data_IF_452288908204
#
_entry.id   IF_452288908204
#
_cell.length_a   1.000
_cell.length_b   1.000
_cell.length_c   1.000
_cell.angle_alpha   90.00
_cell.angle_beta   90.00
_cell.angle_gamma   90.00
#
_symmetry.space_group_name_H-M   'P 1'
#
loop_
_entity.id
_entity.type
_entity.pdbx_description
1 polymer ?
#
# COMPACT_ATOMS: atom_id res chain seq x y z
N UNK A 1 -12.52 1.30 -26.38
CA UNK A 1 -12.45 1.43 -24.98
C UNK A 1 -12.02 -0.20 -24.16
N UNK A 2 -11.79 -0.53 -24.90
CA UNK A 2 -11.39 -2.08 -24.60
C UNK A 2 -9.88 -2.73 -24.19
N UNK A 3 -9.23 -1.82 -24.99
CA UNK A 3 -7.56 -2.02 -25.48
C UNK A 3 -6.90 -1.53 -24.31
N UNK A 4 -7.29 -0.29 -23.42
CA UNK A 4 -6.63 0.49 -22.39
C UNK A 4 -6.24 -0.32 -21.57
N UNK A 5 -7.16 -1.21 -21.06
CA UNK A 5 -7.02 -1.72 -19.84
C UNK A 5 -5.85 -3.45 -19.57
N UNK A 6 -6.00 -3.48 -20.77
CA UNK A 6 -5.28 -4.92 -20.90
C UNK A 6 -3.55 -4.61 -21.21
N UNK A 7 -3.40 -2.91 -21.28
CA UNK A 7 -1.71 -2.51 -21.33
C UNK A 7 -1.69 -2.42 -20.02
N UNK A 8 -2.16 -1.81 -19.05
CA UNK A 8 -1.89 -1.35 -17.51
C UNK A 8 -1.46 -3.20 -16.94
N UNK A 9 -2.46 -3.53 -17.10
CA UNK A 9 -2.26 -5.36 -16.53
C UNK A 9 -1.20 -5.81 -17.28
N UNK A 10 -0.55 -5.95 -18.51
CA UNK A 10 0.61 -6.50 -18.83
C UNK A 10 1.88 -5.75 -18.35
N UNK A 11 1.50 -4.76 -18.43
CA UNK A 11 2.93 -4.18 -17.29
C UNK A 11 3.38 -4.08 -16.31
N UNK A 12 2.45 -4.23 -15.14
CA UNK A 12 2.13 -4.86 -14.14
C UNK A 12 2.56 -6.35 -13.71
N UNK A 13 2.40 -6.93 -15.11
CA UNK A 13 2.61 -8.73 -14.53
C UNK A 13 4.58 -8.60 -15.06
N UNK A 14 4.87 -8.20 -16.24
CA UNK A 14 6.26 -8.04 -16.37
C UNK A 14 7.21 -7.88 -15.21
N UNK A 15 6.53 -6.75 -14.52
CA UNK A 15 7.73 -5.85 -13.76
C UNK A 15 7.62 -7.18 -11.98
N UNK A 16 7.00 -8.19 -12.19
CA UNK A 16 7.07 -9.25 -11.01
C UNK A 16 8.14 -9.97 -11.16
N UNK A 17 8.51 -10.36 -12.21
CA UNK A 17 10.00 -11.23 -12.70
C UNK A 17 11.39 -10.52 -11.88
N UNK A 18 11.47 -9.59 -11.64
CA UNK A 18 12.59 -8.80 -11.39
C UNK A 18 12.74 -9.07 -9.50
N UNK A 19 12.10 -9.17 -9.18
CA UNK A 19 12.05 -9.46 -7.31
C UNK A 19 12.71 -10.41 -6.59
N UNK A 20 13.06 -11.38 -7.90
CA UNK A 20 13.97 -12.46 -7.09
C UNK A 20 15.85 -12.17 -6.64
N UNK A 21 16.15 -10.85 -6.97
CA UNK A 21 17.51 -10.99 -6.15
C UNK A 21 17.64 -9.69 -5.51
N UNK A 22 17.80 -9.55 -4.51
CA UNK A 22 18.27 -8.55 -3.92
C UNK A 22 17.84 -8.58 -1.77
N UNK A 23 18.90 -9.66 -1.30
CA UNK A 23 18.75 -9.75 0.18
C UNK A 23 20.49 -9.66 0.99
N UNK A 24 20.63 -9.23 1.29
CA UNK A 24 21.68 -8.59 2.72
C UNK A 24 21.77 -7.65 3.50
N UNK A 25 21.55 -7.49 4.74
CA UNK A 25 22.24 -6.75 5.79
C UNK A 25 21.58 -5.35 6.20
N UNK A 26 20.61 -5.18 7.40
CA UNK A 26 20.75 -4.51 8.69
C UNK A 26 21.20 -3.01 8.66
N UNK A 27 20.83 -1.79 8.82
CA UNK A 27 20.75 -0.29 9.59
C UNK A 27 20.27 0.19 8.09
N UNK A 28 19.51 1.39 8.67
CA UNK A 28 18.90 2.23 7.04
C UNK A 28 19.27 2.01 6.76
N UNK A 29 18.28 1.23 5.65
CA UNK A 29 18.09 0.50 4.65
C UNK A 29 19.32 0.97 3.55
N UNK A 30 20.88 -0.16 3.43
CA UNK A 30 21.52 0.36 2.88
C UNK A 30 21.30 1.54 1.27
N UNK A 31 20.25 0.87 0.70
CA UNK A 31 19.68 1.66 -0.80
C UNK A 31 19.61 2.73 -0.22
N UNK A 32 19.07 3.24 0.86
CA UNK A 32 18.63 4.73 0.82
C UNK A 32 19.88 5.27 1.36
N UNK A 33 21.54 5.34 1.20
CA UNK A 33 21.95 6.32 1.68
C UNK A 33 22.87 6.57 -0.08
N UNK A 34 22.82 6.20 -0.89
CA UNK A 34 22.81 6.35 -1.99
C UNK A 34 22.13 6.94 -3.25
N UNK A 35 20.84 6.79 -2.95
CA UNK A 35 20.05 7.46 -3.99
C UNK A 35 20.22 8.89 -4.51
N UNK A 36 20.87 9.07 -6.01
CA UNK A 36 21.49 10.06 -6.56
C UNK A 36 20.12 10.21 -7.38
N UNK A 37 19.12 10.13 -6.87
CA UNK A 37 17.55 10.34 -7.73
C UNK A 37 17.43 11.50 -7.92
N UNK A 38 17.70 12.25 -9.07
CA UNK A 38 17.25 13.76 -9.83
C UNK A 38 16.05 14.51 -9.26
N UNK A 39 15.35 13.46 -8.80
CA UNK A 39 13.44 14.03 -8.41
C UNK A 39 13.74 13.95 -6.55
N UNK A 40 14.52 13.72 -5.75
CA UNK A 40 14.33 13.54 -4.66
C UNK A 40 13.94 15.06 -4.18
N UNK A 41 14.42 15.72 -3.99
CA UNK A 41 13.92 17.31 -3.72
C UNK A 41 12.48 17.50 -3.70
N UNK A 42 12.10 17.16 -5.28
CA UNK A 42 10.76 17.18 -6.01
C UNK A 42 9.65 16.39 -4.92
N UNK A 43 9.84 15.22 -5.41
CA UNK A 43 8.96 14.29 -4.31
C UNK A 43 8.86 14.79 -2.95
N UNK A 44 10.07 15.13 -2.44
CA UNK A 44 9.93 16.11 -0.97
C UNK A 44 8.77 17.23 -1.13
N UNK A 45 8.57 18.30 -1.97
CA UNK A 45 7.99 19.45 -1.78
C UNK A 45 6.76 18.59 -1.98
N UNK A 46 6.22 17.86 -3.26
CA UNK A 46 4.95 16.95 -3.71
C UNK A 46 4.71 16.46 -2.05
N UNK A 47 5.30 15.54 -1.62
CA UNK A 47 4.89 15.31 -0.42
C UNK A 47 4.17 16.30 0.82
N UNK A 48 4.93 17.58 1.05
CA UNK A 48 4.79 18.61 1.74
C UNK A 48 3.41 19.34 1.21
N UNK A 49 3.24 19.50 0.07
CA UNK A 49 2.05 19.94 -0.60
C UNK A 49 0.89 18.65 -0.11
N UNK A 50 0.93 17.33 -0.36
CA UNK A 50 -0.09 16.62 -0.05
C UNK A 50 -0.49 16.94 1.22
N UNK A 51 0.51 17.05 2.63
CA UNK A 51 0.46 17.46 3.86
C UNK A 51 -0.05 18.72 4.25
N UNK A 52 -0.26 19.30 3.08
CA UNK A 52 -1.02 20.49 3.63
C UNK A 52 -2.78 20.63 2.68
N UNK A 53 -2.96 19.75 2.44
CA UNK A 53 -4.18 19.28 1.72
C UNK A 53 -4.58 19.14 3.02
N UNK A 54 -5.49 20.07 4.02
CA UNK A 54 -6.40 19.95 4.99
C UNK A 54 -7.94 19.51 4.59
N UNK A 55 -9.07 18.46 4.91
CA UNK A 55 -9.59 18.51 4.45
C UNK A 55 -10.70 17.00 5.54
N UNK A 56 -11.71 17.36 5.43
CA UNK A 56 -12.59 15.82 5.95
C UNK A 56 -12.78 15.17 4.45
N UNK A 57 -13.12 13.86 4.82
CA UNK A 57 -13.05 13.33 3.27
C UNK A 57 -13.97 14.02 2.59
N UNK A 58 -15.33 14.41 2.94
CA UNK A 58 -16.25 15.19 1.74
C UNK A 58 -15.54 16.51 1.40
N UNK A 59 -14.80 17.18 1.85
CA UNK A 59 -14.58 18.52 1.08
C UNK A 59 -12.88 18.80 1.58
N UNK A 60 -12.14 17.88 0.26
CA UNK A 60 -11.08 17.94 -0.62
C UNK A 60 -11.32 18.96 -1.18
N UNK A 61 -9.82 20.07 -1.78
CA UNK A 61 -9.82 20.68 -2.92
C UNK A 61 -9.08 19.44 -3.69
N UNK A 62 -9.92 18.32 -4.94
CA UNK A 62 -9.28 17.52 -5.28
C UNK A 62 -8.67 18.29 -6.84
N UNK A 63 -9.24 19.46 -7.14
CA UNK A 63 -8.25 19.71 -8.11
C UNK A 63 -6.72 20.24 -7.46
N UNK A 64 -6.46 20.24 -6.14
CA UNK A 64 -5.47 20.38 -5.77
C UNK A 64 -4.75 19.01 -5.15
N UNK A 65 -5.58 18.04 -4.71
CA UNK A 65 -4.77 16.86 -4.85
C UNK A 65 -4.30 16.34 -5.99
N UNK A 66 -5.08 16.48 -7.02
CA UNK A 66 -5.25 15.85 -8.50
C UNK A 66 -3.19 16.51 -8.87
N UNK A 67 -3.52 17.93 -8.62
CA UNK A 67 -2.21 18.59 -9.00
C UNK A 67 -1.15 18.17 -8.60
N UNK A 68 -0.76 17.26 -7.45
CA UNK A 68 0.32 16.64 -6.59
C UNK A 68 0.02 15.18 -7.02
N UNK A 69 -0.59 14.64 -7.05
CA UNK A 69 -0.98 13.01 -7.45
C UNK A 69 -0.83 12.68 -8.82
N UNK A 70 -1.06 14.03 -9.34
CA UNK A 70 -0.31 13.06 -11.06
C UNK A 70 1.02 13.29 -11.07
N UNK A 71 1.86 14.31 -10.82
CA UNK A 71 3.41 14.62 -10.92
C UNK A 71 3.92 13.48 -10.27
N UNK A 72 3.56 13.21 -8.57
CA UNK A 72 4.37 12.06 -7.99
C UNK A 72 4.02 10.91 -8.68
N UNK A 73 3.15 10.25 -9.70
CA UNK A 73 2.90 8.95 -9.65
C UNK A 73 3.64 9.00 -11.52
N UNK A 74 4.23 10.64 -11.95
CA UNK A 74 5.53 10.55 -12.45
C UNK A 74 6.76 10.12 -12.59
N UNK A 75 7.23 10.78 -11.32
CA UNK A 75 8.15 10.85 -10.63
C UNK A 75 8.67 9.35 -10.27
N UNK A 76 7.44 8.70 -9.46
CA UNK A 76 7.97 7.51 -8.90
C UNK A 76 7.47 6.32 -10.08
N UNK A 77 8.17 6.16 -10.55
CA UNK A 77 7.95 5.12 -11.84
C UNK A 77 9.22 4.16 -11.73
N UNK A 78 10.53 4.10 -11.61
CA UNK A 78 11.87 3.18 -11.50
C UNK A 78 11.80 2.65 -10.06
N UNK A 79 12.61 1.69 -9.49
CA UNK A 79 12.66 1.22 -8.78
C UNK A 79 13.47 2.49 -7.82
N UNK A 80 14.77 2.89 -8.03
CA UNK A 80 15.66 3.81 -7.93
C UNK A 80 14.37 5.23 -7.19
N UNK A 81 13.24 5.43 -8.01
CA UNK A 81 12.63 6.94 -7.75
C UNK A 81 11.45 5.91 -6.25
N UNK A 82 10.86 4.71 -6.65
CA UNK A 82 10.30 4.41 -5.35
C UNK A 82 10.93 3.89 -4.27
N UNK A 83 12.33 3.52 -4.21
CA UNK A 83 13.06 3.50 -3.14
C UNK A 83 13.43 4.97 -2.54
N UNK A 84 13.87 6.17 -3.19
CA UNK A 84 13.89 7.14 -3.03
C UNK A 84 12.68 8.08 -2.22
N UNK A 85 11.26 7.67 -2.70
CA UNK A 85 10.19 7.54 -2.06
C UNK A 85 9.96 7.33 -0.72
N UNK A 86 10.13 6.18 -0.47
CA UNK A 86 10.50 4.82 0.99
C UNK A 86 11.41 5.21 1.64
N UNK A 87 12.63 5.93 1.50
CA UNK A 87 13.74 6.86 2.20
C UNK A 87 13.36 7.83 2.70
N UNK A 88 12.00 8.53 2.35
CA UNK A 88 11.62 9.65 3.13
C UNK A 88 10.45 9.79 3.64
N UNK A 89 9.70 9.03 3.11
CA UNK A 89 7.86 8.55 3.41
C UNK A 89 8.07 7.89 5.25
N UNK A 90 6.68 7.91 5.61
CA UNK A 90 6.56 7.39 7.07
C UNK A 90 5.39 6.85 6.55
N UNK A 91 4.58 6.10 7.66
CA UNK A 91 3.43 5.69 8.42
C UNK A 91 2.45 6.70 8.02
N UNK A 92 2.79 7.93 8.05
CA UNK A 92 1.84 9.48 8.43
C UNK A 92 1.54 9.30 6.63
N UNK A 93 2.75 9.47 6.22
CA UNK A 93 2.35 10.38 5.01
C UNK A 93 1.77 9.28 3.78
N UNK A 94 1.87 7.63 4.28
CA UNK A 94 1.29 6.95 3.70
C UNK A 94 -0.27 6.99 3.85
N UNK A 95 -0.39 7.32 4.88
CA UNK A 95 -2.28 7.59 5.02
C UNK A 95 -2.79 8.55 5.47
N UNK A 96 -1.87 9.80 4.59
CA UNK A 96 -2.40 10.72 3.87
C UNK A 96 -2.82 10.28 2.30
N UNK A 97 -2.38 9.70 2.00
CA UNK A 97 -2.22 8.80 0.27
C UNK A 97 -3.74 7.85 0.44
N UNK A 98 -3.61 7.75 1.42
CA UNK A 98 -4.79 6.21 1.51
C UNK A 98 -5.55 6.99 1.75
N UNK A 99 -6.16 8.13 2.65
CA UNK A 99 -7.56 8.78 2.74
C UNK A 99 -7.89 9.33 1.04
N UNK A 100 -6.97 9.49 0.12
CA UNK A 100 -7.25 9.90 -1.02
C UNK A 100 -7.73 8.51 -2.05
N UNK A 101 -7.18 7.15 -1.89
CA UNK A 101 -7.44 6.29 -2.35
C UNK A 101 -9.16 5.50 -1.83
N UNK A 102 -9.78 6.25 -0.46
CA UNK A 102 -11.02 5.70 -0.22
C UNK A 102 -12.07 6.89 -1.15
N UNK A 103 -11.94 8.24 -1.44
CA UNK A 103 -12.61 8.93 -2.62
C UNK A 103 -13.25 8.59 -3.42
N UNK A 104 -14.65 8.88 -3.46
CA UNK A 104 -15.68 7.88 -4.62
C UNK A 104 -14.88 9.12 -5.86
N UNK A 105 -14.64 9.89 -5.89
CA UNK A 105 -14.08 10.51 -7.23
C UNK A 105 -12.75 9.52 -7.63
N UNK A 106 -13.29 9.38 -9.03
CA UNK A 106 -12.43 8.20 -9.57
C UNK A 106 -10.96 8.67 -9.98
N UNK A 107 -10.39 9.37 -10.60
CA UNK A 107 -9.63 10.19 -10.96
C UNK A 107 -8.82 10.15 -10.11
N UNK A 108 -8.37 10.81 -8.75
CA UNK A 108 -7.97 10.91 -7.22
C UNK A 108 -7.76 9.37 -6.78
N UNK A 109 -9.00 8.67 -6.89
CA UNK A 109 -9.05 7.13 -6.18
C UNK A 109 -8.07 6.24 -6.80
N UNK A 110 -7.87 6.19 -8.42
CA UNK A 110 -6.95 5.66 -8.98
C UNK A 110 -5.74 5.88 -9.16
N UNK A 111 -5.47 7.28 -8.93
CA UNK A 111 -4.25 7.63 -8.79
C UNK A 111 -3.18 7.37 -7.26
N UNK A 112 -4.22 7.64 -6.70
CA UNK A 112 -3.91 7.56 -5.57
C UNK A 112 -3.25 6.18 -4.90
N UNK A 113 -4.42 5.51 -5.54
CA UNK A 113 -4.06 3.86 -5.43
C UNK A 113 -2.50 2.84 -5.87
N UNK A 114 -3.00 3.79 -7.40
CA UNK A 114 -1.53 3.45 -8.15
C UNK A 114 -0.19 3.83 -7.57
N UNK A 115 0.01 4.82 -6.86
CA UNK A 115 1.04 5.87 -5.91
C UNK A 115 1.02 4.66 -4.97
N UNK A 116 -0.23 4.01 -3.90
CA UNK A 116 0.34 3.13 -2.89
C UNK A 116 0.51 1.79 -3.36
N UNK A 117 0.63 1.10 -4.31
CA UNK A 117 0.95 0.00 -4.92
C UNK A 117 2.60 -0.16 -5.33
N UNK A 118 2.86 1.20 -5.55
CA UNK A 118 4.64 1.48 -5.63
C UNK A 118 4.85 1.45 -4.36
N UNK A 119 4.62 2.41 -3.39
CA UNK A 119 5.22 3.27 -2.28
C UNK A 119 4.97 2.46 -1.19
N UNK A 120 3.85 1.51 -1.15
CA UNK A 120 3.58 0.81 0.31
C UNK A 120 4.24 -0.58 0.39
N UNK A 121 5.18 -0.73 1.54
CA UNK A 121 5.88 -2.07 1.69
C UNK A 121 5.60 -2.61 2.85
N UNK A 122 6.95 -3.36 3.22
CA UNK A 122 6.41 -4.43 4.62
C UNK A 122 6.39 -2.98 6.01
N UNK A 123 6.79 -2.06 5.52
CA UNK A 123 6.94 -1.25 6.68
C UNK A 123 5.84 -0.09 7.04
N UNK A 124 5.26 -0.14 6.26
CA UNK A 124 4.00 0.59 5.91
C UNK A 124 2.45 0.30 5.71
N UNK A 125 2.65 -1.16 5.14
CA UNK A 125 1.24 -1.78 4.82
C UNK A 125 0.91 -2.07 5.76
N UNK A 126 0.94 -1.79 7.19
CA UNK A 126 -0.20 -1.88 8.33
C UNK A 126 -1.39 -0.54 7.93
N UNK A 127 -1.04 0.38 7.43
CA UNK A 127 -1.74 1.31 7.61
C UNK A 127 -2.97 1.17 6.18
N UNK A 128 -2.71 0.47 5.15
CA UNK A 128 -3.76 0.07 4.30
C UNK A 128 -4.48 -1.38 5.09
N UNK A 129 -3.55 -1.96 5.74
CA UNK A 129 -4.95 -2.69 6.67
C UNK A 129 -5.58 -2.60 7.38
N UNK A 130 -5.45 -1.34 8.03
CA UNK A 130 -6.03 -0.19 9.40
C UNK A 130 -7.24 0.22 8.12
N UNK A 131 -7.35 0.65 7.04
CA UNK A 131 -8.30 0.99 6.65
C UNK A 131 -9.16 0.06 6.25
N UNK A 132 -8.78 -1.17 5.76
CA UNK A 132 -9.73 -2.28 5.70
C UNK A 132 -10.05 -2.78 6.16
N UNK A 133 -10.24 -2.53 7.69
CA UNK A 133 -11.31 -2.53 8.72
C UNK A 133 -12.22 -2.13 9.01
N UNK A 134 -12.12 -0.39 8.48
CA UNK A 134 -13.21 0.47 8.21
C UNK A 134 -14.29 -0.09 6.98
N UNK A 135 -15.59 -0.28 7.62
CA UNK A 135 -16.97 -1.45 6.86
C UNK A 135 -17.96 -0.13 6.56
N UNK A 136 -17.60 0.93 6.39
CA UNK A 136 -17.81 1.83 5.76
C UNK A 136 -17.37 1.79 4.08
N UNK A 137 -16.22 1.91 3.75
CA UNK A 137 -15.83 1.75 2.63
C UNK A 137 -16.51 0.94 1.04
N UNK A 138 -16.55 1.81 0.13
CA UNK A 138 -17.51 0.87 -0.41
C UNK A 138 -16.72 0.52 -1.24
N UNK A 139 -17.29 -0.85 -2.18
CA UNK A 139 -16.64 -1.75 -3.25
C UNK A 139 -15.26 -1.48 -4.02
N UNK A 140 -15.08 0.34 -4.76
CA UNK A 140 -14.41 0.35 -5.11
C UNK A 140 -13.23 0.74 -4.49
N UNK A 141 -13.51 1.55 -3.09
CA UNK A 141 -12.49 1.75 -2.67
C UNK A 141 -11.41 0.66 -2.38
N UNK A 142 -12.09 -0.05 -1.26
CA UNK A 142 -11.95 -2.13 -0.93
C UNK A 142 -11.03 -2.22 -1.77
N UNK A 143 -11.92 -2.33 -3.00
CA UNK A 143 -10.79 -3.15 -4.14
C UNK A 143 -9.74 -2.75 -4.70
N UNK A 144 -9.54 -1.41 -4.52
CA UNK A 144 -8.26 -1.02 -5.03
C UNK A 144 -7.06 -1.05 -3.79
N UNK A 145 -8.08 -0.98 -2.66
CA UNK A 145 -6.71 -1.25 -1.25
C UNK A 145 -6.20 -2.26 -1.44
N UNK A 146 -7.34 -3.42 -1.93
CA UNK A 146 -6.94 -4.76 -1.87
C UNK A 146 -5.45 -4.98 -2.84
N UNK A 147 -5.71 -4.25 -4.04
CA UNK A 147 -4.66 -3.95 -5.28
C UNK A 147 -3.31 -3.78 -4.11
N UNK A 148 -3.17 -2.69 -3.71
CA UNK A 148 -1.81 -2.55 -2.78
C UNK A 148 -1.49 -3.61 -1.89
N UNK A 149 -2.68 -4.09 -1.29
CA UNK A 149 -1.90 -5.50 -0.30
C UNK A 149 -1.50 -6.78 -0.98
N UNK A 150 -2.13 -6.70 -2.21
CA UNK A 150 -1.84 -7.89 -3.43
C UNK A 150 0.13 -8.00 -3.74
N UNK A 151 0.57 -6.70 -3.98
CA UNK A 151 1.47 -6.15 -4.35
C UNK A 151 2.75 -6.98 -2.93
N UNK A 152 2.25 -6.22 -2.11
CA UNK A 152 2.93 -6.14 -0.49
C UNK A 152 2.89 -7.79 -0.05
N UNK A 153 1.81 -8.58 -0.14
CA UNK A 153 1.28 -10.05 -0.16
C UNK A 153 3.10 -11.15 -0.81
N UNK A 154 2.65 -11.26 -1.98
CA UNK A 154 3.81 -11.41 -2.41
C UNK A 154 5.83 -11.66 -1.53
N UNK A 155 5.66 -10.40 -1.10
CA UNK A 155 6.94 -10.74 -0.31
C UNK A 155 6.84 -10.20 1.38
N UNK A 156 5.69 -10.25 1.73
CA UNK A 156 4.88 -9.96 3.23
C UNK A 156 6.25 -10.79 4.36
N UNK A 157 6.60 -10.33 4.91
CA UNK A 157 7.40 -11.06 6.71
C UNK A 157 6.18 -11.41 7.25
N UNK A 158 6.35 -12.03 7.99
CA UNK A 158 5.50 -13.34 9.02
C UNK A 158 4.19 -12.03 9.74
N UNK A 159 5.20 -11.06 10.60
CA UNK A 159 3.79 -10.21 10.77
C UNK A 159 2.87 -9.61 9.96
N UNK A 160 3.17 -9.31 8.79
CA UNK A 160 2.44 -8.71 7.81
C UNK A 160 1.61 -10.15 7.28
N UNK A 161 2.02 -11.06 6.99
CA UNK A 161 1.18 -12.30 6.51
C UNK A 161 0.41 -12.48 7.51
N UNK A 162 0.51 -12.21 8.83
CA UNK A 162 -0.55 -12.54 10.30
C UNK A 162 -1.48 -11.79 10.00
N UNK A 163 -0.75 -10.04 9.89
CA UNK A 163 -1.96 -9.05 9.54
C UNK A 163 -2.98 -9.16 8.30
N UNK A 164 -2.34 -9.67 7.27
CA UNK A 164 -3.09 -9.56 5.83
C UNK A 164 -4.41 -10.98 6.30
N UNK A 165 -3.92 -11.81 6.73
CA UNK A 165 -4.52 -13.03 7.04
C UNK A 165 -5.70 -12.80 7.89
N UNK A 166 -5.64 -11.83 8.80
CA UNK A 166 -6.73 -11.57 9.94
C UNK A 166 -7.83 -10.73 8.69
N UNK A 167 -7.09 -9.44 8.44
CA UNK A 167 -7.78 -8.58 7.77
C UNK A 167 -8.70 -9.68 6.66
N UNK A 168 -7.68 -10.30 5.95
CA UNK A 168 -8.87 -11.46 4.88
C UNK A 168 -9.81 -11.73 5.75
N UNK A 169 -9.94 -12.41 6.74
CA UNK A 169 -10.70 -13.15 7.33
C UNK A 169 -12.02 -12.37 7.80
N UNK A 170 -11.83 -11.02 8.11
CA UNK A 170 -12.47 -9.92 8.74
C UNK A 170 -13.60 -9.37 7.39
N UNK A 171 -12.78 -8.88 6.25
CA UNK A 171 -13.45 -8.55 5.15
C UNK A 171 -14.46 -9.77 4.43
N UNK A 172 -13.64 -10.81 4.16
CA UNK A 172 -14.48 -11.99 3.76
C UNK A 172 -16.19 -12.33 4.45
N UNK A 173 -16.00 -12.36 6.32
CA UNK A 173 -17.14 -12.15 6.85
C UNK A 173 -17.63 -11.07 6.23
N UNK A 174 -17.29 -9.95 6.61
CA UNK A 174 -18.20 -8.79 6.60
C UNK A 174 -18.86 -8.53 5.49
N UNK A 175 -18.22 -9.06 4.21
CA UNK A 175 -19.00 -9.08 2.61
C UNK A 175 -19.05 -10.10 1.86
N UNK A 176 -19.08 -11.01 2.39
CA UNK A 176 -19.04 -12.46 2.02
C UNK A 176 -20.32 -12.58 1.26
N UNK A 177 -21.33 -12.19 2.26
CA UNK A 177 -23.08 -12.15 2.25
C UNK A 177 -23.90 -10.44 1.29
N UNK A 178 -23.10 -9.48 0.77
CA UNK A 178 -23.12 -8.77 0.39
C UNK A 178 -23.38 -8.86 -1.29
N UNK A 179 -24.21 -7.97 -1.82
CA UNK A 179 -24.25 -7.73 -3.14
C UNK A 179 -23.13 -6.78 -3.54
N UNK A 180 -22.89 -7.13 -4.99
CA UNK A 180 -21.66 -5.90 -5.99
C UNK A 180 -20.33 -6.39 -5.35
N UNK A 181 -20.03 -7.34 -4.44
CA UNK A 181 -18.31 -7.53 -3.74
C UNK A 181 -17.81 -8.00 -4.52
N UNK A 182 -18.26 -9.11 -5.99
CA UNK A 182 -17.28 -10.09 -6.17
C UNK A 182 -16.21 -10.06 -6.57
N UNK A 183 -16.06 -8.89 -7.50
CA UNK A 183 -14.18 -8.49 -7.78
C UNK A 183 -12.95 -8.01 -6.53
N UNK A 184 -14.20 -7.66 -5.44
CA UNK A 184 -13.13 -7.65 -4.33
C UNK A 184 -13.26 -8.94 -3.66
N UNK A 185 -14.26 -9.62 -3.59
CA UNK A 185 -13.49 -11.18 -2.50
C UNK A 185 -12.48 -11.54 -4.11
N UNK A 186 -12.89 -11.83 -5.09
CA UNK A 186 -11.88 -12.37 -6.17
C UNK A 186 -10.43 -11.72 -5.99
N UNK A 187 -10.47 -10.48 -5.45
CA UNK A 187 -9.00 -9.86 -4.92
C UNK A 187 -8.37 -10.45 -3.94
N UNK A 188 -9.33 -10.65 -3.24
CA UNK A 188 -8.75 -11.26 -1.63
C UNK A 188 -8.44 -12.48 -2.01
N UNK A 189 -8.83 -13.43 -2.86
CA UNK A 189 -8.66 -14.66 -2.99
C UNK A 189 -7.07 -14.70 -3.63
N UNK A 190 -6.99 -14.13 -5.05
CA UNK A 190 -5.62 -13.65 -5.05
C UNK A 190 -4.86 -13.15 -4.22
N UNK A 191 -5.14 -12.57 -3.28
CA UNK A 191 -4.15 -11.99 -1.71
C UNK A 191 -3.59 -13.07 -1.09
N UNK A 192 -4.94 -14.26 -0.60
CA UNK A 192 -4.87 -15.87 -0.40
C UNK A 192 -3.67 -16.35 -0.91
N UNK A 193 -3.63 -16.18 -2.30
CA UNK A 193 -2.85 -17.48 -3.16
C UNK A 193 -1.67 -16.59 -3.16
N UNK A 194 -1.59 -15.32 -2.99
CA UNK A 194 0.04 -15.07 -2.93
C UNK A 194 0.69 -15.23 -1.65
N UNK A 195 0.13 -14.79 -0.77
CA UNK A 195 0.47 -15.44 1.03
C UNK A 195 0.83 -17.02 1.29
N UNK A 196 0.10 -18.06 0.44
CA UNK A 196 0.78 -19.73 0.11
C UNK A 196 1.97 -19.77 -0.33
N UNK A 197 2.05 -18.90 -1.33
CA UNK A 197 3.23 -19.26 -2.02
C UNK A 197 4.29 -18.08 -1.46
N UNK A 198 3.83 -17.11 -0.76
CA UNK A 198 4.99 -16.24 -0.16
C UNK A 198 5.95 -17.15 1.15
N UNK A 199 7.10 -17.55 0.85
CA UNK A 199 8.18 -18.68 1.85
C UNK A 199 9.09 -17.96 3.03
N UNK A 200 8.40 -16.23 2.88
CA UNK A 200 9.12 -15.67 3.79
C UNK A 200 9.19 -15.93 5.49
N UNK A 201 9.96 -16.01 5.93
CA UNK A 201 10.02 -16.45 7.73
C UNK A 201 10.71 -15.13 8.59
N UNK A 202 11.65 -14.24 7.45
CA UNK A 202 12.05 -13.03 8.35
C UNK A 202 11.20 -12.00 9.22
N UNK A 203 11.78 -12.05 9.92
CA UNK A 203 10.85 -11.25 10.73
C UNK A 203 10.90 -9.38 10.59
N UNK A 204 9.36 -8.57 10.53
CA UNK A 204 9.04 -7.32 10.84
C UNK A 204 9.94 -6.70 11.99
N UNK A 205 9.74 -7.39 12.73
CA UNK A 205 10.29 -6.29 14.20
C UNK A 205 11.64 -6.92 14.41
N UNK A 206 12.52 -7.62 13.90
CA UNK A 206 13.91 -7.79 14.32
C UNK A 206 14.51 -6.57 13.09
N UNK A 207 13.99 -6.76 11.83
CA UNK A 207 14.58 -6.03 10.69
C UNK A 207 14.28 -4.38 10.65
N UNK A 208 13.30 -3.68 11.20
CA UNK A 208 12.29 -2.34 10.89
C UNK A 208 11.39 -2.29 12.17
N UNK A 209 12.25 -2.49 13.50
CA UNK A 209 11.51 -2.21 15.07
C UNK A 209 11.09 -0.93 15.00
N UNK A 210 11.08 0.04 14.60
CA UNK A 210 10.88 1.16 15.01
C UNK A 210 9.58 1.56 14.10
N UNK A 211 9.67 0.77 12.92
CA UNK A 211 8.00 1.07 11.91
C UNK A 211 6.99 0.12 12.56
N UNK A 212 7.45 -1.31 12.74
CA UNK A 212 6.89 -2.34 13.28
C UNK A 212 6.36 -1.34 14.46
N UNK A 213 7.05 -0.86 15.58
CA UNK A 213 6.39 -0.60 16.47
C UNK A 213 5.41 1.08 16.45
N UNK A 214 5.66 1.60 15.41
CA UNK A 214 4.32 2.61 14.77
C UNK A 214 2.96 2.10 14.04
N UNK A 215 3.26 0.86 13.53
CA UNK A 215 2.26 -0.23 13.52
C UNK A 215 1.03 -0.26 14.24
N UNK A 216 1.91 -1.09 15.18
CA UNK A 216 1.30 -1.35 16.46
C UNK A 216 0.49 -0.36 17.34
N UNK A 217 0.76 1.28 16.91
CA UNK A 217 -0.32 2.45 17.80
C UNK A 217 -1.04 1.88 16.78
N UNK A 218 -1.89 1.56 15.37
CA UNK A 218 -2.90 1.19 15.03
C UNK A 218 -3.92 0.26 15.87
N UNK A 219 -5.06 0.52 16.31
CA UNK A 219 -5.43 0.21 16.99
C UNK A 219 -6.48 -1.72 16.73
N UNK A 220 -6.63 -2.22 15.43
CA UNK A 220 -6.99 -2.99 14.73
C UNK A 220 -5.58 -3.80 14.71
N UNK A 221 -4.23 -3.01 13.87
CA UNK A 221 -3.07 -4.46 13.80
C UNK A 221 -2.51 -4.32 15.21
N UNK A 222 -2.71 -3.25 16.53
CA UNK A 222 -2.19 -3.89 18.29
C UNK A 222 -3.19 -5.61 18.04
N UNK A 223 -4.22 -5.10 18.10
CA UNK A 223 -5.51 -6.72 18.35
C UNK A 223 -4.71 -7.97 18.09
N UNK A 224 -4.42 -7.48 16.71
CA UNK A 224 -3.79 -8.73 15.41
C UNK A 224 -2.48 -9.73 16.21
N UNK A 225 -1.79 -8.20 16.56
CA UNK A 225 -0.52 -8.58 17.16
C UNK A 225 -0.52 -9.60 18.05
N UNK A 226 -1.52 -9.78 19.24
CA UNK A 226 -1.38 -10.41 20.77
C UNK A 226 -2.09 -11.80 20.50
N UNK A 227 -2.90 -11.92 19.12
CA UNK A 227 -3.00 -13.11 18.59
C UNK A 227 -2.37 -14.49 18.53
N UNK A 228 -2.14 -15.90 18.89
CA UNK A 228 -1.22 -16.52 18.29
C UNK A 228 -1.51 -16.96 17.07
N UNK A 229 -0.29 -17.05 16.28
CA UNK A 229 -0.74 -17.69 15.01
C UNK A 229 -1.42 -18.81 14.79
N UNK A 230 -2.33 -18.21 13.99
CA UNK A 230 -3.84 -19.16 13.90
C UNK A 230 -3.28 -20.67 12.44
#
# INVERSE_FOLDING_TARGET
MKNAFAFLVTLFLSFVEAWGACSQEITLDPSCTNLRSLNISQIKELITQLGDVQGKADNYDLGRVYSVLAPLNQLVKSQDDIQAFRCQDDLATIRKIIAFARIDERVTRINASLLLANVVDNTTLCGVLEELFDHSLNDNARYNLWQVVLVVARYARVENQKWIKATVSDNQTFIGSQPNYGRTLEKIDEVNTALTVNQRTDSLKNGYEPQYRECLTLPHIATMADQPPG
#
